data_IF_700356886839
#
_entry.id   IF_700356886839
#
_cell.length_a   1.000
_cell.length_b   1.000
_cell.length_c   1.000
_cell.angle_alpha   90.00
_cell.angle_beta   90.00
_cell.angle_gamma   90.00
#
_symmetry.space_group_name_H-M   'P 1'
#
loop_
_entity.id
_entity.type
_entity.pdbx_description
1 polymer ?
#
# COMPACT_ATOMS: atom_id res chain seq x y z
N UNK A 1 -21.51 -27.02 57.55
CA UNK A 1 -22.08 -26.17 56.90
C UNK A 1 -20.86 -25.04 57.07
N UNK A 2 -19.92 -24.22 56.76
CA UNK A 2 -20.46 -23.49 55.77
C UNK A 2 -19.96 -23.49 53.99
N UNK A 3 -20.46 -23.58 52.90
CA UNK A 3 -19.32 -23.35 51.86
C UNK A 3 -20.32 -22.16 50.80
N UNK A 4 -19.87 -21.07 50.86
CA UNK A 4 -20.31 -20.19 49.99
C UNK A 4 -19.43 -18.83 50.54
N UNK A 5 -18.46 -19.14 49.49
CA UNK A 5 -17.27 -17.54 48.88
C UNK A 5 -16.61 -18.51 47.59
N UNK A 6 -17.12 -18.61 46.05
CA UNK A 6 -16.90 -16.88 45.55
C UNK A 6 -15.72 -17.57 44.89
N UNK A 7 -16.25 -17.71 43.56
CA UNK A 7 -15.97 -16.89 41.87
C UNK A 7 -14.91 -15.68 42.18
N UNK A 8 -14.12 -15.87 41.61
CA UNK A 8 -13.00 -14.94 40.92
C UNK A 8 -11.63 -14.78 40.99
N UNK A 9 -11.21 -16.11 39.89
CA UNK A 9 -9.95 -16.06 39.37
C UNK A 9 -9.74 -16.49 38.01
N UNK A 10 -9.51 -15.02 37.49
CA UNK A 10 -9.16 -15.14 36.13
C UNK A 10 -8.96 -16.10 34.88
N UNK A 11 -9.87 -15.88 34.25
CA UNK A 11 -10.43 -15.88 32.51
C UNK A 11 -8.94 -14.93 32.43
N UNK A 12 -7.98 -15.29 32.13
CA UNK A 12 -6.58 -14.30 31.56
C UNK A 12 -5.95 -15.59 30.64
N UNK A 13 -6.36 -15.52 29.16
CA UNK A 13 -6.02 -15.93 28.25
C UNK A 13 -6.48 -15.94 26.64
N UNK A 14 -8.34 -15.63 26.67
CA UNK A 14 -8.50 -15.38 25.12
C UNK A 14 -8.46 -14.24 25.04
N UNK A 15 -7.06 -13.44 24.52
CA UNK A 15 -6.91 -12.85 24.11
C UNK A 15 -6.96 -12.89 22.55
N UNK A 16 -7.65 -12.68 21.98
CA UNK A 16 -7.69 -12.54 20.15
C UNK A 16 -6.46 -11.64 20.11
N UNK A 17 -5.37 -12.21 19.49
CA UNK A 17 -4.02 -11.55 19.04
C UNK A 17 -4.52 -10.36 18.31
N UNK A 18 -3.85 -9.36 18.69
CA UNK A 18 -4.35 -7.84 17.42
C UNK A 18 -3.88 -9.16 16.11
N UNK A 19 -4.73 -8.79 15.15
CA UNK A 19 -5.06 -9.48 13.62
C UNK A 19 -3.46 -8.80 13.18
N UNK A 20 -2.54 -9.77 12.79
CA UNK A 20 -1.62 -9.50 12.10
C UNK A 20 -2.11 -9.16 10.41
N UNK A 21 -3.02 -7.99 10.44
CA UNK A 21 -3.36 -7.66 9.13
C UNK A 21 -2.23 -7.19 8.60
N UNK A 22 -1.60 -8.02 7.90
CA UNK A 22 -0.34 -7.67 6.87
C UNK A 22 -0.68 -6.26 6.57
N UNK A 23 0.05 -5.33 7.27
CA UNK A 23 0.18 -3.80 6.87
C UNK A 23 -0.11 -3.24 5.51
N UNK A 24 -1.10 -3.48 5.23
CA UNK A 24 -1.13 -3.34 3.88
C UNK A 24 -1.25 -2.38 3.43
N UNK A 25 -0.49 -1.52 2.66
CA UNK A 25 -0.23 -0.21 1.81
C UNK A 25 -1.21 0.07 1.44
N UNK A 26 -1.82 1.64 1.67
CA UNK A 26 -3.60 2.30 1.33
C UNK A 26 -2.42 3.89 0.67
N UNK A 27 -3.61 4.04 -0.52
CA UNK A 27 -3.39 5.26 -1.07
C UNK A 27 -3.00 6.10 -0.01
N UNK A 28 -3.51 6.35 0.97
CA UNK A 28 -2.88 7.28 2.04
C UNK A 28 -1.97 7.82 3.08
N UNK A 29 -1.75 6.49 3.02
CA UNK A 29 -0.22 6.30 3.12
C UNK A 29 1.16 7.00 2.64
N UNK A 30 1.90 7.59 3.94
CA UNK A 30 3.02 8.48 3.59
C UNK A 30 4.65 7.59 2.67
N UNK A 31 4.70 7.99 1.47
CA UNK A 31 5.50 7.55 0.66
C UNK A 31 6.50 7.04 1.34
N UNK A 32 7.26 8.00 1.95
CA UNK A 32 8.11 6.54 2.77
C UNK A 32 7.86 5.64 3.42
N UNK A 33 7.02 5.44 3.46
CA UNK A 33 6.57 3.71 4.37
C UNK A 33 7.07 2.77 2.78
N UNK A 34 6.94 3.28 1.37
CA UNK A 34 6.87 2.30 0.25
C UNK A 34 9.02 2.00 0.30
N UNK A 35 9.44 2.56 0.73
CA UNK A 35 10.97 1.70 0.77
C UNK A 35 11.01 0.78 1.85
N UNK A 36 10.41 0.65 2.82
CA UNK A 36 10.52 0.34 4.30
C UNK A 36 9.54 -1.54 4.11
N UNK A 37 8.40 -1.03 3.21
CA UNK A 37 7.26 -1.98 3.26
C UNK A 37 8.14 -3.68 2.52
N UNK A 38 7.70 -4.34 3.02
CA UNK A 38 7.57 -5.76 2.39
C UNK A 38 7.57 -6.04 1.26
N UNK A 39 8.17 -7.01 0.42
CA UNK A 39 7.57 -7.63 -1.08
C UNK A 39 6.52 -7.89 -1.56
N UNK A 40 5.60 -8.51 -0.78
CA UNK A 40 4.49 -8.49 -0.50
C UNK A 40 3.12 -7.80 -0.09
N UNK A 41 3.79 -7.14 0.17
CA UNK A 41 2.92 -5.78 0.72
C UNK A 41 2.91 -4.78 -0.80
N UNK A 42 3.97 -4.46 -1.55
CA UNK A 42 4.08 -3.62 -2.19
C UNK A 42 3.66 -4.35 -3.70
N UNK A 43 3.70 -5.41 -3.42
CA UNK A 43 2.83 -6.36 -4.58
C UNK A 43 1.47 -6.18 -4.65
N UNK A 44 1.03 -6.38 -3.34
CA UNK A 44 -0.22 -6.79 -2.99
C UNK A 44 -0.92 -5.10 -3.32
N UNK A 45 -0.35 -3.77 -2.93
CA UNK A 45 -0.78 -2.66 -3.15
C UNK A 45 -0.86 -2.41 -4.70
N UNK A 46 0.10 -2.69 -5.80
CA UNK A 46 0.61 -2.29 -6.81
C UNK A 46 -0.47 -2.89 -7.88
N UNK A 47 -0.46 -4.75 -7.71
CA UNK A 47 -1.80 -5.60 -8.17
C UNK A 47 -3.19 -4.82 -7.63
N UNK A 48 -3.61 -4.33 -7.15
CA UNK A 48 -5.04 -3.32 -6.96
C UNK A 48 -4.80 -2.37 -7.37
N UNK A 49 -4.05 -1.94 -7.21
CA UNK A 49 -3.76 -0.24 -8.06
C UNK A 49 -3.79 -0.72 -9.87
N UNK A 50 -2.79 -1.11 -10.05
CA UNK A 50 -2.98 -1.90 -11.48
C UNK A 50 -4.08 -2.45 -11.63
N UNK A 51 -5.17 -3.57 -11.61
CA UNK A 51 -6.71 -3.75 -11.41
C UNK A 51 -7.41 -2.52 -11.58
N UNK A 52 -7.48 -1.98 -10.82
CA UNK A 52 -8.36 -0.68 -11.09
C UNK A 52 -7.71 0.59 -12.05
N UNK A 53 -6.63 0.40 -12.77
CA UNK A 53 -6.10 1.23 -13.20
C UNK A 53 -6.19 0.67 -15.19
N UNK A 54 -5.80 -0.54 -14.85
CA UNK A 54 -6.20 -0.84 -16.25
C UNK A 54 -6.81 -1.37 -17.08
N UNK A 55 -8.42 -0.70 -16.95
CA UNK A 55 -9.38 -0.58 -17.29
C UNK A 55 -9.44 0.68 -17.76
N UNK A 56 -8.75 1.80 -17.58
CA UNK A 56 -9.12 2.84 -17.88
C UNK A 56 -7.71 3.34 -19.13
N UNK A 57 -6.51 2.70 -18.78
CA UNK A 57 -5.47 2.59 -20.01
C UNK A 57 -4.52 1.36 -20.03
N UNK A 58 -4.92 0.68 -21.17
CA UNK A 58 -3.52 -0.21 -21.75
C UNK A 58 -2.48 0.35 -20.97
N UNK A 59 -1.45 -0.64 -20.59
CA UNK A 59 -0.16 -0.73 -19.82
C UNK A 59 0.12 -0.02 -18.73
N UNK A 60 -1.37 0.42 -17.82
CA UNK A 60 -1.42 1.03 -16.41
C UNK A 60 -1.48 -0.43 -15.52
N UNK A 61 -0.37 -1.55 -15.32
CA UNK A 61 -0.75 -2.93 -14.60
C UNK A 61 -0.09 -2.63 -13.64
N UNK A 62 0.56 -3.62 -12.63
CA UNK A 62 0.79 -4.04 -11.65
C UNK A 62 2.46 -3.57 -11.91
N UNK A 63 2.82 -4.34 -12.80
CA UNK A 63 4.58 -4.38 -13.02
C UNK A 63 4.66 -3.14 -13.69
N UNK A 64 3.82 -2.21 -13.88
CA UNK A 64 4.57 -1.24 -14.33
C UNK A 64 4.41 0.09 -13.12
N UNK A 65 3.17 -0.16 -12.39
CA UNK A 65 2.87 0.83 -10.81
C UNK A 65 4.55 0.16 -9.97
N UNK A 66 4.94 -0.95 -9.76
CA UNK A 66 5.78 -1.62 -9.21
C UNK A 66 7.02 -0.61 -9.47
N UNK A 67 7.52 -0.90 -11.03
CA UNK A 67 8.86 0.34 -11.18
C UNK A 67 8.71 1.52 -11.34
N UNK A 68 7.77 1.94 -11.53
CA UNK A 68 7.78 3.45 -11.09
C UNK A 68 7.92 4.02 -9.73
N UNK A 69 6.65 3.16 -8.78
CA UNK A 69 6.75 3.65 -7.46
C UNK A 69 8.23 3.11 -6.71
N UNK A 70 8.97 2.23 -7.87
CA UNK A 70 10.48 1.90 -6.89
C UNK A 70 11.35 3.16 -7.37
N UNK A 71 10.97 3.81 -8.80
CA UNK A 71 11.85 4.85 -9.71
C UNK A 71 11.56 6.21 -8.23
N UNK A 72 10.08 6.53 -8.29
CA UNK A 72 9.92 7.49 -7.41
C UNK A 72 10.62 7.50 -6.08
N UNK A 73 10.79 6.70 -5.34
CA UNK A 73 10.92 6.25 -3.86
C UNK A 73 12.17 6.28 -4.09
N UNK A 74 13.20 6.40 -5.01
CA UNK A 74 14.68 6.47 -5.17
C UNK A 74 15.21 7.78 -5.26
N UNK A 75 14.47 8.38 -5.60
CA UNK A 75 14.96 10.07 -6.33
C UNK A 75 14.80 11.20 -5.26
N UNK A 76 14.00 11.06 -3.97
CA UNK A 76 13.86 12.09 -3.20
C UNK A 76 13.11 12.10 -2.30
N UNK A 77 13.28 13.03 -1.24
CA UNK A 77 12.44 13.53 -0.10
C UNK A 77 11.15 13.49 -0.27
N UNK A 78 10.57 11.84 -0.27
CA UNK A 78 8.98 11.71 -0.30
C UNK A 78 8.42 11.71 1.33
N UNK A 79 8.70 13.09 2.14
CA UNK A 79 8.12 13.17 3.48
C UNK A 79 6.90 13.54 3.37
N UNK A 80 6.66 14.25 2.43
CA UNK A 80 5.20 15.06 2.53
C UNK A 80 4.28 14.01 1.03
N UNK A 81 4.51 13.42 0.91
CA UNK A 81 3.79 12.82 -0.31
C UNK A 81 3.15 11.58 0.39
N UNK A 82 1.86 11.33 -0.62
CA UNK A 82 1.03 9.95 -0.35
C UNK A 82 1.48 9.03 -1.20
N UNK A 83 1.06 7.83 -0.98
CA UNK A 83 1.17 6.40 -2.21
C UNK A 83 0.47 7.17 -3.13
N UNK A 84 -0.86 7.31 -3.04
CA UNK A 84 -1.73 8.57 -3.78
C UNK A 84 -1.37 9.49 -5.11
N UNK A 85 -0.20 10.15 -3.95
CA UNK A 85 0.35 11.18 -5.43
C UNK A 85 1.83 10.20 -6.24
N UNK A 86 2.22 9.35 -5.53
CA UNK A 86 3.18 9.29 -6.21
C UNK A 86 2.60 8.14 -7.91
N UNK A 87 1.56 7.58 -7.03
CA UNK A 87 0.24 6.52 -8.09
C UNK A 87 -0.06 7.63 -9.47
N UNK A 88 -0.16 9.16 -8.79
CA UNK A 88 -0.93 10.03 -9.56
C UNK A 88 0.07 10.28 -10.59
N UNK A 89 1.36 10.58 -10.14
CA UNK A 89 2.59 10.48 -10.97
C UNK A 89 2.50 9.70 -12.22
N UNK A 90 2.82 8.26 -11.64
CA UNK A 90 3.01 7.28 -12.28
C UNK A 90 2.00 7.54 -13.71
N UNK A 91 0.76 7.47 -13.48
CA UNK A 91 -0.48 7.78 -14.57
C UNK A 91 0.18 9.11 -15.31
N UNK A 92 0.71 9.80 -14.90
CA UNK A 92 1.23 11.42 -15.69
C UNK A 92 2.20 11.07 -16.23
N UNK A 93 3.12 9.91 -16.06
CA UNK A 93 4.13 9.87 -16.58
C UNK A 93 3.97 8.87 -17.89
N UNK A 94 3.11 7.71 -17.36
CA UNK A 94 2.18 6.79 -18.57
C UNK A 94 1.95 8.21 -19.72
N UNK A 95 1.22 8.80 -19.27
CA UNK A 95 0.22 9.34 -20.46
C UNK A 95 1.45 10.49 -20.75
N UNK A 96 1.94 10.84 -20.38
CA UNK A 96 3.40 11.65 -21.31
C UNK A 96 3.88 10.77 -22.37
N UNK A 97 4.09 9.67 -22.03
CA UNK A 97 4.90 9.03 -22.85
C UNK A 97 3.73 7.68 -23.64
N UNK A 98 2.61 8.02 -23.77
CA UNK A 98 1.69 7.02 -24.81
C UNK A 98 0.97 8.10 -25.21
N UNK A 99 0.83 9.79 -25.21
CA UNK A 99 0.34 10.58 -25.95
C UNK A 99 2.11 11.78 -26.59
N UNK A 100 2.98 10.98 -26.59
CA UNK A 100 4.11 12.15 -26.31
C UNK A 100 4.63 11.45 -28.09
N UNK A 101 4.25 10.54 -28.42
CA UNK A 101 4.23 11.50 -30.38
C UNK A 101 3.45 12.34 -30.54
N UNK A 102 4.02 14.01 -29.83
CA UNK A 102 3.93 15.33 -30.31
C UNK A 102 3.82 16.14 -29.46
N UNK A 103 5.05 16.38 -29.29
CA UNK A 103 5.36 17.82 -28.41
C UNK A 103 7.15 18.25 -29.22
N UNK A 104 7.01 18.63 -30.24
CA UNK A 104 8.32 20.05 -30.02
C UNK A 104 8.32 20.81 -29.79
#
# INVERSE_FOLDING_TARGET
MERAAALCILMALTLPGPAQAAARLKMDDKASVWPRAGASEKFDFTNRVGKSMSTLAPGLDSGYFMRCLEEIANIGDTKNLTLSDMVRTCVSLHAGRTGGEGSE
#
